data_IF_791473727405
#
_entry.id   IF_791473727405
#
_cell.length_a   1.000
_cell.length_b   1.000
_cell.length_c   1.000
_cell.angle_alpha   90.00
_cell.angle_beta   90.00
_cell.angle_gamma   90.00
#
_symmetry.space_group_name_H-M   'P 1'
#
loop_
_entity.id
_entity.type
_entity.pdbx_description
1 polymer ?
#
# COMPACT_ATOMS: atom_id res chain seq x y z
N UNK A 1 -27.66 -30.15 53.10
CA UNK A 1 -27.11 -28.74 51.80
C UNK A 1 -26.75 -27.85 52.36
N UNK A 2 -25.67 -26.93 53.00
CA UNK A 2 -24.90 -25.99 53.44
C UNK A 2 -25.45 -25.20 52.15
N UNK A 3 -25.76 -24.05 52.01
CA UNK A 3 -26.25 -22.94 51.13
C UNK A 3 -23.99 -22.21 51.30
N UNK A 4 -23.52 -22.34 50.22
CA UNK A 4 -22.24 -21.41 50.25
C UNK A 4 -22.63 -20.31 50.10
N UNK A 5 -22.00 -19.62 50.94
CA UNK A 5 -23.29 -17.92 51.07
C UNK A 5 -22.32 -17.04 49.33
N UNK A 6 -23.55 -16.72 48.99
CA UNK A 6 -23.42 -16.15 47.60
C UNK A 6 -21.77 -14.95 47.69
N UNK A 7 -21.56 -14.46 49.00
CA UNK A 7 -20.63 -13.25 48.98
C UNK A 7 -19.49 -13.93 48.51
N UNK A 8 -19.31 -15.00 49.07
CA UNK A 8 -17.71 -15.93 47.98
C UNK A 8 -17.27 -16.12 47.33
N UNK A 9 -18.61 -16.26 46.55
CA UNK A 9 -18.18 -16.25 45.00
C UNK A 9 -18.04 -15.33 44.14
N UNK A 10 -18.85 -14.13 44.58
CA UNK A 10 -18.62 -12.75 44.10
C UNK A 10 -17.41 -11.80 44.21
N UNK A 11 -16.59 -12.29 45.50
CA UNK A 11 -15.50 -12.03 46.09
C UNK A 11 -14.09 -12.67 44.81
N UNK A 12 -13.98 -13.79 44.88
CA UNK A 12 -13.23 -14.75 43.95
C UNK A 12 -13.84 -14.43 42.39
N UNK A 13 -14.68 -13.85 41.87
CA UNK A 13 -14.81 -13.55 40.83
C UNK A 13 -14.51 -11.89 40.77
N UNK A 14 -14.74 -11.08 41.90
CA UNK A 14 -14.14 -9.90 41.49
C UNK A 14 -12.20 -10.15 41.83
N UNK A 15 -11.31 -10.76 42.48
CA UNK A 15 -10.66 -10.94 42.15
C UNK A 15 -9.62 -11.34 40.87
N UNK A 16 -10.58 -12.36 40.18
CA UNK A 16 -10.02 -12.72 38.89
C UNK A 16 -10.27 -11.97 37.73
N UNK A 17 -10.81 -10.65 38.09
CA UNK A 17 -11.09 -9.87 37.18
C UNK A 17 -9.99 -8.76 36.75
N UNK A 18 -8.77 -9.02 37.74
CA UNK A 18 -7.54 -8.15 37.35
C UNK A 18 -6.35 -8.87 36.94
N UNK A 19 -6.44 -10.12 36.35
CA UNK A 19 -4.99 -10.81 35.81
C UNK A 19 -4.70 -10.91 34.38
N UNK A 20 -4.87 -9.80 33.72
CA UNK A 20 -4.42 -10.02 32.07
C UNK A 20 -3.25 -10.25 32.11
N UNK A 21 -2.33 -11.12 31.00
CA UNK A 21 -1.47 -11.47 31.18
C UNK A 21 -0.42 -10.76 30.33
N UNK A 22 -1.27 -9.97 29.69
CA UNK A 22 -1.14 -9.19 28.55
C UNK A 22 -0.35 -7.86 29.15
N UNK A 23 1.35 -7.87 28.01
CA UNK A 23 2.12 -6.88 28.64
C UNK A 23 1.28 -5.42 28.64
N UNK A 24 1.63 -4.44 28.91
CA UNK A 24 1.22 -2.92 28.82
C UNK A 24 2.27 -3.11 27.51
N UNK A 25 1.77 -1.87 26.35
CA UNK A 25 2.29 -1.35 25.37
C UNK A 25 2.63 -0.37 25.47
N UNK A 26 3.77 0.02 25.67
CA UNK A 26 4.50 1.37 25.60
C UNK A 26 4.95 1.52 23.93
N UNK A 27 4.37 2.87 23.35
CA UNK A 27 4.99 3.45 21.82
C UNK A 27 6.52 3.60 22.55
N UNK A 28 7.34 2.65 21.18
CA UNK A 28 8.79 3.27 21.37
C UNK A 28 9.26 4.46 21.22
N UNK A 29 9.86 4.91 21.88
CA UNK A 29 10.46 6.39 22.04
C UNK A 29 11.40 6.46 20.23
N UNK A 30 11.23 7.72 19.33
CA UNK A 30 11.62 7.75 18.21
C UNK A 30 13.24 9.02 18.46
N UNK A 31 14.17 8.13 17.85
CA UNK A 31 15.13 9.34 17.57
C UNK A 31 15.19 10.25 16.40
N UNK A 32 14.18 10.66 16.04
CA UNK A 32 13.71 11.30 15.26
C UNK A 32 13.90 13.11 16.04
N UNK A 33 14.66 13.73 15.05
CA UNK A 33 14.66 15.51 15.09
C UNK A 33 13.20 16.18 14.85
N UNK A 34 12.97 17.03 15.86
CA UNK A 34 11.98 17.67 16.01
C UNK A 34 11.54 18.57 14.60
N UNK A 35 12.46 18.60 13.69
CA UNK A 35 12.10 19.27 12.53
C UNK A 35 12.78 18.67 11.38
N UNK A 36 12.23 17.99 10.29
CA UNK A 36 13.14 17.57 9.10
C UNK A 36 13.27 18.95 7.96
N UNK A 37 14.51 19.12 7.80
CA UNK A 37 14.56 20.94 6.78
C UNK A 37 15.37 21.50 7.29
N UNK A 38 15.88 21.69 9.06
CA UNK A 38 16.24 22.77 9.30
C UNK A 38 17.49 23.40 8.71
N UNK A 39 17.96 22.23 7.80
CA UNK A 39 19.89 22.39 7.03
C UNK A 39 18.95 22.83 6.01
N UNK A 40 17.91 22.94 5.36
CA UNK A 40 17.65 23.35 3.62
C UNK A 40 16.87 25.01 3.93
N UNK A 41 17.60 25.81 3.74
CA UNK A 41 17.01 27.39 3.49
C UNK A 41 15.95 27.35 2.61
N UNK A 42 14.97 27.04 2.84
CA UNK A 42 13.71 27.01 2.10
C UNK A 42 12.76 27.79 1.93
N UNK A 43 11.82 29.15 1.94
CA UNK A 43 11.36 30.26 2.51
C UNK A 43 9.84 29.18 2.76
N UNK A 44 9.25 29.74 4.23
CA UNK A 44 7.88 28.95 4.65
C UNK A 44 6.53 28.76 3.63
N UNK A 45 6.55 27.91 3.64
CA UNK A 45 5.12 26.94 2.96
C UNK A 45 4.20 26.78 4.05
N UNK A 46 2.65 27.21 3.84
CA UNK A 46 1.88 26.58 4.78
C UNK A 46 1.54 25.02 3.99
N UNK A 47 1.58 23.63 5.03
CA UNK A 47 0.91 22.98 4.56
C UNK A 47 -0.50 22.82 4.38
N UNK A 48 -1.14 22.91 3.04
CA UNK A 48 -2.70 23.33 3.25
C UNK A 48 -3.48 22.06 4.22
N UNK A 49 -3.93 22.63 4.66
CA UNK A 49 -5.31 21.98 6.14
C UNK A 49 -6.40 20.90 5.53
N UNK A 50 -6.26 21.44 4.25
CA UNK A 50 -7.22 21.02 3.18
C UNK A 50 -7.86 19.40 3.06
N UNK A 51 -8.70 19.23 3.01
CA UNK A 51 -9.06 17.81 2.85
C UNK A 51 -9.28 16.93 1.40
N UNK A 52 -8.58 17.83 0.80
CA UNK A 52 -8.29 18.10 -0.72
C UNK A 52 -7.35 16.79 -1.11
N UNK A 53 -7.48 15.64 -1.62
CA UNK A 53 -6.57 14.84 -2.40
C UNK A 53 -5.08 15.80 -2.97
N UNK A 54 -3.87 15.61 -2.70
CA UNK A 54 -2.86 16.12 -2.72
C UNK A 54 -2.74 16.21 -4.73
N UNK A 55 -3.44 15.18 -5.20
CA UNK A 55 -3.30 15.64 -6.89
C UNK A 55 -4.08 16.63 -7.66
N UNK A 56 -5.17 16.85 -6.23
CA UNK A 56 -6.06 18.17 -6.52
C UNK A 56 -5.15 19.60 -7.34
N UNK A 57 -4.58 19.37 -6.12
CA UNK A 57 -2.95 20.97 -6.71
C UNK A 57 -2.40 21.37 -8.39
N UNK A 58 -2.59 19.90 -8.46
CA UNK A 58 -2.47 19.90 -10.31
C UNK A 58 -2.67 20.81 -10.96
N UNK A 59 -4.26 20.63 -10.54
CA UNK A 59 -5.46 21.49 -11.65
C UNK A 59 -5.84 20.88 -12.58
N UNK A 60 -5.66 19.32 -13.02
CA UNK A 60 -6.20 18.83 -13.89
C UNK A 60 -7.34 17.34 -13.74
N UNK A 61 -7.92 17.69 -14.97
CA UNK A 61 -9.51 17.07 -14.53
C UNK A 61 -9.32 15.67 -15.57
N UNK A 62 -8.12 15.30 -16.20
CA UNK A 62 -7.89 13.94 -16.95
C UNK A 62 -6.91 13.13 -15.75
N UNK A 63 -6.26 13.73 -14.89
CA UNK A 63 -5.50 13.17 -13.84
C UNK A 63 -6.37 12.56 -13.03
N UNK A 64 -7.13 13.81 -12.64
CA UNK A 64 -8.15 13.12 -11.12
C UNK A 64 -9.27 12.14 -12.48
N UNK A 65 -9.67 12.00 -13.12
CA UNK A 65 -10.54 11.01 -13.62
C UNK A 65 -9.77 9.53 -13.67
N UNK A 66 -8.24 9.71 -14.10
CA UNK A 66 -7.43 8.70 -14.09
C UNK A 66 -7.28 8.15 -13.40
N UNK A 67 -6.97 9.11 -12.05
CA UNK A 67 -7.08 8.41 -10.61
C UNK A 67 -8.39 7.87 -10.40
N UNK A 68 -9.31 8.27 -10.28
CA UNK A 68 -10.56 7.42 -9.84
C UNK A 68 -11.21 5.94 -10.36
N UNK A 69 -10.69 6.04 -11.85
CA UNK A 69 -10.29 4.83 -12.65
C UNK A 69 -9.65 3.53 -12.24
N UNK A 70 -8.16 4.25 -11.60
CA UNK A 70 -7.41 3.70 -10.59
C UNK A 70 -7.82 2.98 -9.69
N UNK A 71 -8.52 3.47 -8.31
CA UNK A 71 -8.86 3.77 -7.19
C UNK A 71 -9.95 2.56 -7.73
N UNK A 72 -10.56 2.95 -8.87
CA UNK A 72 -12.32 1.58 -8.63
C UNK A 72 -11.81 -0.13 -9.30
N UNK A 73 -10.64 0.38 -10.02
CA UNK A 73 -10.24 -1.13 -11.32
C UNK A 73 -8.57 -1.67 -10.98
N UNK A 74 -7.88 -0.57 -10.23
CA UNK A 74 -6.56 -1.37 -10.11
C UNK A 74 -6.39 -2.69 -8.86
N UNK A 75 -5.88 -3.82 -9.82
CA UNK A 75 -6.09 -5.43 -9.27
C UNK A 75 -5.33 -5.44 -7.69
N UNK A 76 -4.09 -4.34 -7.73
CA UNK A 76 -3.71 -4.11 -6.51
C UNK A 76 -4.41 -3.54 -5.45
N UNK A 77 -4.99 -2.84 -5.74
CA UNK A 77 -5.91 -2.30 -4.75
C UNK A 77 -7.30 -3.01 -3.93
N UNK A 78 -7.88 -3.82 -5.16
CA UNK A 78 -9.08 -4.63 -5.18
C UNK A 78 -9.00 -5.79 -3.92
N UNK A 79 -7.02 -6.51 -4.20
CA UNK A 79 -6.73 -7.11 -3.22
C UNK A 79 -6.40 -7.21 -2.09
N UNK A 80 -5.94 -5.97 -1.97
CA UNK A 80 -5.84 -5.12 -0.54
C UNK A 80 -7.31 -4.80 0.53
N UNK A 81 -8.14 -4.34 -0.65
CA UNK A 81 -9.65 -4.50 -0.71
C UNK A 81 -10.42 -5.71 0.26
N UNK A 82 -10.11 -6.87 -0.20
CA UNK A 82 -10.20 -8.01 -0.17
C UNK A 82 -9.43 -8.76 1.19
N UNK A 83 -8.32 -8.17 1.39
CA UNK A 83 -6.82 -8.94 2.72
C UNK A 83 -7.88 -7.67 3.86
N UNK A 84 -8.03 -6.79 3.29
CA UNK A 84 -9.08 -5.96 4.71
C UNK A 84 -10.14 -6.63 5.26
N UNK A 85 -11.39 -7.15 4.35
CA UNK A 85 -12.15 -7.63 4.33
C UNK A 85 -11.92 -9.28 5.16
N UNK A 86 -10.70 -9.94 4.63
CA UNK A 86 -10.32 -11.15 5.63
C UNK A 86 -9.91 -10.98 6.74
N UNK A 87 -8.99 -9.53 6.96
CA UNK A 87 -8.61 -9.54 8.15
C UNK A 87 -10.22 -9.30 9.58
N UNK A 88 -11.13 -8.19 8.99
CA UNK A 88 -12.35 -7.92 9.32
C UNK A 88 -13.11 -9.33 9.76
N UNK A 89 -13.52 -10.24 9.00
CA UNK A 89 -13.65 -11.50 9.29
C UNK A 89 -13.15 -12.25 10.29
N UNK A 90 -11.74 -12.74 10.28
CA UNK A 90 -10.71 -12.93 11.15
C UNK A 90 -11.22 -12.52 12.36
N UNK A 91 -11.32 -11.07 12.92
CA UNK A 91 -11.55 -10.34 13.97
C UNK A 91 -13.13 -10.92 14.27
N UNK A 92 -14.25 -10.91 13.75
CA UNK A 92 -15.46 -11.29 13.24
C UNK A 92 -15.30 -12.67 14.35
N UNK A 93 -14.46 -13.51 13.93
CA UNK A 93 -14.32 -14.57 14.29
C UNK A 93 -13.71 -14.68 15.69
N UNK A 94 -12.68 -14.48 15.93
CA UNK A 94 -12.27 -14.10 17.45
C UNK A 94 -13.06 -13.52 18.49
N UNK A 95 -13.81 -12.77 17.93
CA UNK A 95 -14.77 -11.88 18.43
C UNK A 95 -16.04 -13.28 19.29
N UNK A 96 -16.27 -13.75 18.46
CA UNK A 96 -17.28 -14.91 18.25
C UNK A 96 -16.61 -16.05 19.89
N UNK A 97 -15.15 -16.11 19.91
CA UNK A 97 -14.44 -16.89 21.26
C UNK A 97 -15.40 -16.43 22.62
N UNK A 98 -15.43 -15.20 22.52
CA UNK A 98 -16.04 -14.74 23.94
C UNK A 98 -17.54 -15.29 23.89
N UNK A 99 -17.88 -15.66 23.43
CA UNK A 99 -19.53 -16.12 23.71
C UNK A 99 -20.05 -17.57 23.03
N UNK A 100 -20.65 -18.37 24.65
CA UNK A 100 -21.05 -19.46 24.22
C UNK A 100 -21.00 -20.13 23.04
N UNK A 101 -20.38 -20.76 22.43
CA UNK A 101 -20.93 -21.81 21.36
C UNK A 101 -22.41 -22.84 21.50
N UNK A 102 -23.15 -23.30 20.52
CA UNK A 102 -24.29 -23.83 20.40
C UNK A 102 -24.12 -24.73 19.56
N UNK A 103 -24.29 -25.89 19.65
CA UNK A 103 -24.17 -27.49 18.91
C UNK A 103 -24.92 -27.98 18.65
N UNK A 104 -25.66 -28.97 17.90
CA UNK A 104 -26.63 -30.25 17.73
C UNK A 104 -26.04 -31.30 17.47
N UNK A 105 -26.01 -32.06 18.33
CA UNK A 105 -25.06 -33.30 17.94
C UNK A 105 -25.85 -34.54 18.10
N UNK A 106 -25.66 -35.57 16.75
CA UNK A 106 -26.90 -36.38 16.73
C UNK A 106 -26.13 -37.50 16.35
N UNK A 107 -25.97 -38.75 17.37
CA UNK A 107 -25.45 -39.89 17.48
C UNK A 107 -25.97 -41.16 17.43
N UNK A 108 -25.56 -42.23 16.76
CA UNK A 108 -25.91 -43.78 16.97
C UNK A 108 -24.62 -44.44 17.32
N UNK A 109 -24.70 -45.60 17.91
CA UNK A 109 -23.50 -46.22 18.35
C UNK A 109 -24.21 -47.57 18.71
N UNK A 110 -23.20 -48.61 18.62
CA UNK A 110 -23.44 -49.78 19.05
C UNK A 110 -21.96 -50.51 19.81
N UNK A 111 -22.06 -50.46 20.76
CA UNK A 111 -20.50 -51.73 21.36
C UNK A 111 -21.11 -52.63 21.87
N UNK A 112 -20.61 -53.20 21.52
CA UNK A 112 -20.07 -54.81 22.55
C UNK A 112 -18.60 -55.10 23.45
N UNK A 113 -18.60 -55.35 24.23
CA UNK A 113 -17.86 -55.08 25.69
C UNK A 113 -17.31 -56.74 25.23
N UNK A 114 -16.39 -56.73 25.63
CA UNK A 114 -15.52 -58.35 25.75
C UNK A 114 -16.03 -58.65 27.16
N UNK A 115 -16.10 -59.99 26.90
CA UNK A 115 -16.45 -61.17 28.24
C UNK A 115 -15.14 -61.37 29.12
N UNK A 116 -13.91 -61.12 28.49
CA UNK A 116 -12.88 -60.52 29.28
C UNK A 116 -12.62 -59.54 30.43
N UNK A 117 -13.07 -58.61 29.98
CA UNK A 117 -13.06 -57.29 29.88
C UNK A 117 -14.05 -56.59 31.25
N UNK A 118 -15.28 -57.20 31.18
CA UNK A 118 -16.57 -57.52 32.50
C UNK A 118 -16.13 -57.90 33.58
N UNK A 119 -16.23 -57.49 35.15
CA UNK A 119 -16.01 -57.81 35.88
C UNK A 119 -16.57 -59.43 36.34
N UNK A 120 -17.90 -59.76 35.79
CA UNK A 120 -18.52 -60.90 35.72
C UNK A 120 -18.44 -61.86 34.53
N UNK A 121 -17.81 -61.42 34.26
CA UNK A 121 -17.53 -62.58 32.61
C UNK A 121 -18.95 -62.48 31.82
N UNK A 122 -19.62 -61.40 31.11
CA UNK A 122 -20.45 -61.44 30.57
C UNK A 122 -20.30 -60.35 29.79
N UNK A 123 -19.46 -60.25 28.43
CA UNK A 123 -20.06 -59.18 27.73
C UNK A 123 -21.70 -58.62 27.36
N UNK A 124 -21.52 -57.67 27.31
CA UNK A 124 -23.01 -56.62 26.66
C UNK A 124 -22.80 -55.81 25.61
N UNK A 125 -23.58 -55.96 24.72
CA UNK A 125 -23.91 -55.57 24.08
C UNK A 125 -24.93 -53.87 23.97
N UNK A 126 -24.65 -52.92 23.47
CA UNK A 126 -25.16 -51.54 24.07
C UNK A 126 -25.36 -50.84 22.45
N UNK A 127 -26.76 -50.14 22.47
CA UNK A 127 -27.01 -49.52 21.36
C UNK A 127 -27.03 -48.15 22.04
N UNK A 128 -26.89 -46.96 21.65
CA UNK A 128 -27.25 -45.61 21.91
C UNK A 128 -27.35 -44.81 20.74
N UNK A 129 -28.75 -43.99 21.05
CA UNK A 129 -28.92 -43.06 20.10
C UNK A 129 -29.39 -41.58 21.01
N UNK A 130 -28.67 -40.92 20.50
CA UNK A 130 -28.05 -39.34 21.16
C UNK A 130 -28.84 -38.33 20.16
N UNK A 131 -29.95 -37.60 20.24
CA UNK A 131 -29.64 -35.93 20.14
C UNK A 131 -30.11 -34.99 20.96
N UNK A 132 -29.12 -33.81 21.39
CA UNK A 132 -29.03 -32.79 21.54
C UNK A 132 -28.48 -31.93 21.65
N UNK A 133 -28.83 -30.45 22.06
CA UNK A 133 -27.75 -29.37 22.29
C UNK A 133 -27.04 -29.23 23.32
N UNK A 134 -25.34 -29.03 22.83
CA UNK A 134 -24.33 -29.24 23.00
C UNK A 134 -24.30 -27.46 23.55
N UNK A 135 -23.79 -26.81 24.54
CA UNK A 135 -22.87 -25.61 24.59
C UNK A 135 -21.97 -25.37 25.47
N UNK A 136 -21.30 -25.05 24.52
CA UNK A 136 -19.73 -24.85 25.10
C UNK A 136 -19.02 -23.48 25.52
N UNK A 137 -18.33 -23.00 26.66
CA UNK A 137 -17.70 -21.51 26.79
C UNK A 137 -16.74 -21.59 27.75
N UNK A 138 -15.62 -20.66 27.69
CA UNK A 138 -14.61 -20.52 27.88
C UNK A 138 -14.30 -19.61 28.59
N UNK A 139 -14.57 -19.31 30.15
CA UNK A 139 -14.58 -18.49 30.54
C UNK A 139 -12.78 -17.86 30.45
N UNK A 140 -12.75 -16.39 30.68
CA UNK A 140 -11.75 -15.43 30.22
C UNK A 140 -10.60 -14.88 31.26
N UNK A 141 -10.40 -16.16 32.30
CA UNK A 141 -9.88 -15.57 33.31
C UNK A 141 -8.49 -15.14 33.77
N UNK A 142 -7.90 -15.49 32.55
CA UNK A 142 -6.13 -15.07 32.21
C UNK A 142 -6.08 -14.11 31.55
N UNK A 143 -7.14 -13.62 30.41
CA UNK A 143 -7.26 -12.52 29.63
C UNK A 143 -6.98 -13.29 28.06
N UNK A 144 -6.89 -14.47 27.86
CA UNK A 144 -6.32 -15.56 26.69
C UNK A 144 -7.42 -15.29 25.31
N UNK A 145 -8.55 -15.00 25.50
CA UNK A 145 -9.25 -14.91 24.61
C UNK A 145 -9.37 -12.99 24.14
N UNK A 146 -9.55 -12.59 25.21
CA UNK A 146 -9.08 -10.90 25.09
C UNK A 146 -7.84 -10.34 24.62
N UNK A 147 -6.91 -11.26 24.91
CA UNK A 147 -5.58 -10.91 24.11
C UNK A 147 -5.99 -11.47 22.77
N UNK A 148 -5.78 -12.11 22.38
CA UNK A 148 -6.41 -13.00 21.09
C UNK A 148 -7.22 -12.02 20.00
N UNK A 149 -8.33 -11.40 20.86
CA UNK A 149 -8.98 -10.94 19.97
C UNK A 149 -8.44 -8.91 19.71
N UNK A 150 -7.74 -8.73 20.91
CA UNK A 150 -6.87 -7.05 20.70
C UNK A 150 -5.43 -7.34 19.85
N UNK A 151 -5.00 -9.15 19.48
CA UNK A 151 -4.07 -9.13 18.35
C UNK A 151 -5.24 -8.95 16.99
N UNK A 152 -6.27 -9.64 17.10
CA UNK A 152 -6.46 -9.49 15.66
C UNK A 152 -7.45 -8.22 15.44
N UNK A 153 -7.30 -7.32 16.66
CA UNK A 153 -7.98 -5.34 16.32
C UNK A 153 -6.73 -5.10 15.65
N UNK A 154 -6.01 -5.91 16.47
CA UNK A 154 -4.93 -4.51 15.87
C UNK A 154 -4.19 -5.28 14.04
N UNK A 155 -4.18 -6.53 13.94
CA UNK A 155 -3.84 -7.00 12.79
C UNK A 155 -5.11 -6.17 11.85
N UNK A 156 -6.25 -5.81 11.99
CA UNK A 156 -7.46 -5.55 11.01
C UNK A 156 -6.79 -3.76 10.85
N UNK A 157 -6.46 -3.22 12.04
CA UNK A 157 -5.76 -1.60 11.84
C UNK A 157 -4.86 -1.46 11.13
N UNK A 158 -3.98 -2.41 11.36
CA UNK A 158 -2.59 -2.65 10.14
C UNK A 158 -3.06 -2.57 8.55
N UNK A 159 -3.76 -3.72 8.55
CA UNK A 159 -4.29 -3.88 7.08
C UNK A 159 -5.00 -2.81 6.84
N UNK A 160 -6.28 -2.02 7.79
CA UNK A 160 -6.53 -0.43 7.23
C UNK A 160 -5.66 0.39 6.88
N UNK A 161 -4.39 0.14 7.14
CA UNK A 161 -3.41 1.09 6.87
C UNK A 161 -2.61 0.90 5.61
N UNK A 162 -2.11 -0.50 5.24
CA UNK A 162 -1.82 -1.04 4.64
C UNK A 162 -2.76 -0.46 3.10
N UNK A 163 -4.12 -0.59 3.39
CA UNK A 163 -4.78 -0.32 1.99
C UNK A 163 -4.69 1.43 1.78
N UNK A 164 -4.44 2.11 2.54
CA UNK A 164 -4.51 3.20 2.60
C UNK A 164 -2.70 3.56 1.57
N UNK A 165 -1.59 3.17 2.43
CA UNK A 165 -0.51 3.59 2.18
C UNK A 165 0.01 3.06 1.01
N UNK A 166 -1.35 1.75 0.18
CA UNK A 166 -1.30 1.20 -1.10
C UNK A 166 -2.25 2.44 -2.28
N UNK A 167 -3.05 3.19 -1.43
CA UNK A 167 -4.26 3.80 -2.32
C UNK A 167 -2.89 4.95 -2.41
N UNK A 168 -2.09 5.33 -1.73
CA UNK A 168 -1.00 7.02 -1.97
C UNK A 168 -0.25 6.58 -3.16
N UNK A 169 0.22 4.87 -2.77
CA UNK A 169 1.10 4.51 -3.72
C UNK A 169 0.78 4.25 -5.45
N UNK A 170 -0.24 3.86 -5.20
CA UNK A 170 -0.77 3.70 -6.58
C UNK A 170 -1.40 5.05 -7.20
N UNK A 171 -1.66 6.00 -6.68
CA UNK A 171 -2.19 7.22 -6.81
C UNK A 171 -1.16 8.31 -7.44
N UNK A 172 0.33 7.88 -6.64
CA UNK A 172 1.47 8.55 -6.87
C UNK A 172 2.14 7.53 -8.28
N UNK A 173 1.55 6.23 -8.49
CA UNK A 173 2.13 5.62 -10.14
C UNK A 173 1.21 6.35 -10.85
N UNK A 174 -0.12 6.50 -10.93
CA UNK A 174 -0.80 6.77 -12.27
C UNK A 174 -0.23 8.51 -12.25
N UNK A 175 -0.22 9.21 -11.03
CA UNK A 175 0.32 10.33 -11.55
C UNK A 175 2.11 10.63 -12.52
N UNK A 176 2.72 10.05 -11.82
CA UNK A 176 3.79 9.62 -12.82
C UNK A 176 3.75 9.13 -14.09
N UNK A 177 3.20 7.64 -14.20
CA UNK A 177 2.41 7.84 -15.58
C UNK A 177 2.13 8.29 -16.54
N UNK A 178 0.94 9.49 -15.93
CA UNK A 178 0.30 10.29 -16.63
C UNK A 178 1.29 10.80 -16.97
N UNK A 179 1.66 11.78 -16.05
CA UNK A 179 3.30 12.84 -16.46
C UNK A 179 3.88 12.67 -17.82
N UNK A 180 4.77 11.29 -17.57
CA UNK A 180 5.39 10.48 -17.84
C UNK A 180 5.53 10.40 -19.68
N UNK A 181 3.69 10.55 -19.89
CA UNK A 181 3.21 9.86 -21.48
C UNK A 181 3.08 11.52 -21.38
N UNK A 182 2.40 12.55 -21.16
CA UNK A 182 2.21 13.59 -21.34
C UNK A 182 3.66 14.35 -21.63
N UNK A 183 4.65 14.13 -21.35
CA UNK A 183 6.17 14.44 -21.57
C UNK A 183 6.65 13.97 -22.64
N UNK A 184 6.48 12.69 -22.38
CA UNK A 184 6.56 11.60 -24.54
C UNK A 184 5.61 12.41 -25.31
N UNK A 185 4.34 12.80 -25.20
CA UNK A 185 3.49 13.59 -26.67
C UNK A 185 4.54 15.01 -26.64
N UNK A 186 4.67 15.79 -25.86
CA UNK A 186 5.85 17.01 -26.12
C UNK A 186 6.94 16.88 -26.74
N UNK A 187 7.86 15.69 -26.03
CA UNK A 187 9.09 15.34 -26.93
C UNK A 187 8.58 14.49 -28.56
N UNK A 188 7.37 13.78 -28.66
CA UNK A 188 7.22 13.64 -29.59
C UNK A 188 6.76 14.44 -30.72
N UNK A 189 6.04 15.49 -30.54
CA UNK A 189 5.61 16.43 -31.10
C UNK A 189 6.63 17.54 -31.60
N UNK A 190 8.09 17.93 -30.56
CA UNK A 190 9.46 18.41 -31.33
C UNK A 190 9.94 18.00 -31.64
N UNK A 191 10.01 16.55 -32.14
CA UNK A 191 11.01 15.85 -32.96
C UNK A 191 9.79 15.81 -34.51
N UNK A 192 8.49 15.60 -34.28
CA UNK A 192 7.67 16.44 -35.48
C UNK A 192 8.01 17.08 -35.95
N UNK A 193 8.24 18.32 -35.44
CA UNK A 193 8.54 19.83 -36.20
C UNK A 193 9.41 19.76 -36.27
N UNK A 194 10.73 19.72 -35.78
CA UNK A 194 12.21 18.83 -36.11
C UNK A 194 12.25 18.38 -37.42
N UNK A 195 11.69 16.84 -37.79
CA UNK A 195 11.78 16.13 -38.76
C UNK A 195 11.13 17.40 -39.71
N UNK A 196 10.10 18.21 -39.86
CA UNK A 196 9.55 18.91 -40.53
C UNK A 196 10.46 20.04 -41.37
N UNK A 197 11.08 20.57 -40.32
CA UNK A 197 12.18 21.99 -40.56
C UNK A 197 13.36 20.98 -41.45
N UNK A 198 13.99 20.18 -41.13
CA UNK A 198 15.13 19.27 -41.59
C UNK A 198 14.58 18.67 -43.33
N UNK A 199 13.43 18.48 -43.33
CA UNK A 199 12.50 18.14 -44.88
C UNK A 199 12.94 19.15 -45.45
N UNK A 200 12.35 20.05 -44.88
CA UNK A 200 12.44 21.70 -45.58
C UNK A 200 13.73 21.99 -45.91
N UNK A 201 14.68 21.93 -45.37
CA UNK A 201 16.01 22.49 -45.10
C UNK A 201 16.91 21.54 -46.32
N UNK A 202 16.33 19.96 -46.14
CA UNK A 202 17.37 19.15 -47.07
C UNK A 202 16.63 19.30 -48.72
N UNK A 203 15.68 19.87 -48.99
CA UNK A 203 15.16 20.33 -50.16
C UNK A 203 15.66 21.63 -50.74
N UNK A 204 15.73 22.10 -50.04
CA UNK A 204 16.70 24.20 -49.95
C UNK A 204 18.10 23.93 -50.29
N UNK A 205 18.56 22.74 -49.75
CA UNK A 205 20.00 22.26 -49.97
C UNK A 205 20.16 21.72 -51.17
N UNK A 206 19.01 20.73 -52.12
CA UNK A 206 19.22 20.16 -53.20
C UNK A 206 18.74 20.92 -54.31
N UNK A 207 18.08 21.86 -54.24
CA UNK A 207 18.09 23.04 -54.63
C UNK A 207 18.68 24.13 -55.65
N UNK A 208 19.73 24.58 -54.46
CA UNK A 208 20.90 25.02 -53.93
C UNK A 208 22.25 24.56 -54.92
N UNK A 209 22.41 23.12 -54.61
CA UNK A 209 23.39 22.17 -54.92
C UNK A 209 23.39 22.38 -56.71
N UNK A 210 21.63 21.69 -57.11
CA UNK A 210 21.11 22.01 -58.45
C UNK A 210 21.86 23.17 -59.40
N UNK A 211 21.89 24.27 -58.30
CA UNK A 211 21.87 25.70 -59.23
C UNK A 211 23.16 25.83 -59.29
N UNK A 212 24.40 24.74 -58.70
CA UNK A 212 25.54 25.29 -58.73
C UNK A 212 26.21 25.83 -57.47
N UNK A 213 25.88 26.17 -56.24
CA UNK A 213 25.45 27.03 -55.64
C UNK A 213 26.36 26.74 -54.17
N UNK A 214 26.25 25.23 -53.72
CA UNK A 214 26.38 24.27 -52.78
C UNK A 214 27.28 23.11 -53.11
N UNK A 215 28.14 22.62 -52.23
CA UNK A 215 28.55 21.22 -52.54
C UNK A 215 27.87 19.69 -52.69
N UNK A 216 27.47 18.67 -53.05
CA UNK A 216 27.10 17.49 -53.00
C UNK A 216 27.21 16.71 -51.06
N UNK A 217 28.42 16.97 -50.56
CA UNK A 217 28.72 17.15 -49.16
C UNK A 217 27.91 18.10 -47.95
N UNK A 218 27.63 18.80 -48.55
CA UNK A 218 25.90 19.61 -47.90
C UNK A 218 24.76 19.22 -48.16
N UNK A 219 24.36 18.12 -49.09
CA UNK A 219 23.03 18.05 -49.43
C UNK A 219 23.10 16.48 -48.51
N UNK A 220 24.38 15.70 -48.71
CA UNK A 220 24.73 14.36 -47.69
C UNK A 220 24.41 14.32 -46.11
N UNK A 221 25.14 15.69 -46.14
CA UNK A 221 24.82 16.06 -44.42
C UNK A 221 23.86 16.19 -43.73
N UNK A 222 22.83 17.28 -44.66
CA UNK A 222 21.18 17.32 -44.61
C UNK A 222 20.69 16.25 -44.34
N UNK A 223 20.69 15.37 -45.46
CA UNK A 223 19.95 14.14 -45.37
C UNK A 223 20.31 13.42 -44.20
N UNK A 224 21.46 13.46 -43.53
CA UNK A 224 22.07 12.73 -42.25
C UNK A 224 21.19 13.06 -41.36
N UNK A 225 20.87 14.09 -40.88
CA UNK A 225 20.24 15.38 -40.27
C UNK A 225 18.70 14.98 -39.91
N UNK A 226 18.33 14.26 -41.18
CA UNK A 226 17.07 14.07 -41.16
C UNK A 226 17.07 12.53 -40.42
N UNK A 227 17.70 11.97 -41.00
CA UNK A 227 17.77 10.33 -41.20
C UNK A 227 17.66 10.36 -39.30
N UNK A 228 18.36 11.13 -38.49
CA UNK A 228 18.94 11.23 -37.09
C UNK A 228 17.54 11.10 -36.49
N UNK A 229 17.05 12.43 -36.69
CA UNK A 229 16.10 12.80 -36.20
C UNK A 229 14.62 12.21 -36.51
N UNK A 230 14.16 11.50 -37.46
CA UNK A 230 13.55 10.37 -38.24
C UNK A 230 13.47 9.39 -37.27
N UNK A 231 15.03 8.61 -37.08
CA UNK A 231 14.95 7.68 -35.63
C UNK A 231 14.52 7.78 -34.48
N UNK A 232 15.01 9.28 -34.10
CA UNK A 232 14.53 9.75 -32.66
C UNK A 232 13.45 9.63 -32.76
N UNK A 233 12.30 10.74 -33.56
CA UNK A 233 10.63 10.37 -33.71
C UNK A 233 10.66 8.86 -33.61
N UNK A 234 10.95 8.05 -34.73
CA UNK A 234 10.36 6.60 -34.01
C UNK A 234 10.43 5.91 -32.78
N UNK A 235 11.93 6.32 -31.85
CA UNK A 235 12.35 5.44 -30.68
C UNK A 235 11.23 6.65 -29.61
N UNK A 236 10.84 8.05 -29.72
CA UNK A 236 9.99 8.18 -28.85
C UNK A 236 8.60 7.84 -28.94
N UNK A 237 8.15 7.50 -30.58
CA UNK A 237 7.05 6.82 -30.49
C UNK A 237 6.78 5.99 -29.54
N UNK A 238 7.74 4.59 -29.92
CA UNK A 238 7.52 3.84 -29.18
C UNK A 238 7.78 3.74 -27.47
N UNK A 239 8.52 4.16 -26.92
CA UNK A 239 8.29 4.84 -25.88
C UNK A 239 7.38 5.39 -25.38
N UNK A 240 6.60 6.32 -26.12
CA UNK A 240 5.13 7.02 -25.56
C UNK A 240 4.30 5.58 -25.88
N UNK A 241 3.75 4.62 -26.41
CA UNK A 241 3.04 3.32 -26.91
C UNK A 241 3.29 2.53 -25.56
N UNK A 242 4.44 2.16 -25.01
CA UNK A 242 4.62 1.50 -24.39
C UNK A 242 4.51 2.16 -22.62
N UNK A 243 4.61 3.66 -22.44
CA UNK A 243 3.99 4.14 -21.67
C UNK A 243 2.51 4.52 -21.55
N UNK A 244 1.77 4.45 -22.52
CA UNK A 244 0.31 4.73 -22.29
C UNK A 244 -0.20 3.14 -22.23
N UNK A 245 0.57 2.16 -22.87
CA UNK A 245 0.20 0.47 -22.13
C UNK A 245 -0.08 0.17 -20.60
N UNK A 246 1.75 1.12 -20.37
CA UNK A 246 2.09 0.93 -18.61
C UNK A 246 0.44 1.76 -17.92
N UNK A 247 0.15 3.05 -18.43
CA UNK A 247 -0.98 3.68 -17.63
C UNK A 247 -2.17 3.32 -17.89
N UNK A 248 -2.23 2.34 -19.03
CA UNK A 248 -4.15 1.44 -18.95
C UNK A 248 -3.80 0.75 -17.95
N UNK A 249 -2.53 -0.17 -18.15
CA UNK A 249 -2.44 -0.77 -16.80
C UNK A 249 -3.10 -0.95 -15.42
N UNK A 250 -1.82 0.31 -15.00
CA UNK A 250 -2.56 0.88 -13.97
C UNK A 250 -3.35 0.99 -13.47
N UNK A 251 -4.09 2.12 -14.62
CA UNK A 251 -5.85 2.06 -13.94
C UNK A 251 -7.23 1.38 -14.56
N UNK A 252 -6.23 0.21 -14.64
CA UNK A 252 -6.98 -1.43 -14.73
C UNK A 252 -8.18 -1.58 -15.52
N UNK A 253 -7.57 -0.76 -17.19
CA UNK A 253 -8.32 -0.96 -18.16
C UNK A 253 -8.24 -2.46 -18.40
N UNK A 254 -9.08 -2.97 -19.28
CA UNK A 254 -9.53 -4.62 -19.78
C UNK A 254 -8.89 -4.45 -21.24
N UNK A 255 -8.28 -5.07 -21.47
CA UNK A 255 -7.69 -5.81 -23.02
C UNK A 255 -8.20 -4.81 -24.29
N UNK A 256 -9.56 -4.58 -24.08
CA UNK A 256 -9.90 -4.14 -25.49
C UNK A 256 -9.85 -2.43 -25.28
N UNK A 257 -10.39 -2.02 -23.92
CA UNK A 257 -9.76 -0.72 -23.41
C UNK A 257 -8.68 0.06 -23.78
N UNK A 258 -7.71 -1.24 -23.50
CA UNK A 258 -6.21 -0.64 -23.75
C UNK A 258 -5.82 -0.67 -24.99
N UNK A 259 -6.65 -1.06 -26.19
CA UNK A 259 -6.51 -1.01 -27.57
C UNK A 259 -6.80 0.34 -27.90
N UNK A 260 -8.21 0.43 -27.29
CA UNK A 260 -8.97 1.73 -27.84
C UNK A 260 -7.92 3.33 -27.33
N UNK A 261 -7.64 3.11 -26.22
CA UNK A 261 -6.84 4.05 -25.89
C UNK A 261 -5.78 4.16 -26.19
N UNK A 262 -5.13 2.95 -26.73
CA UNK A 262 -3.89 2.90 -27.84
C UNK A 262 -3.87 3.97 -29.32
N UNK A 263 -5.19 3.67 -29.48
CA UNK A 263 -5.89 4.32 -30.74
C UNK A 263 -6.44 5.58 -30.33
N UNK A 264 -6.57 6.34 -29.11
CA UNK A 264 -6.95 7.72 -29.31
C UNK A 264 -5.54 8.31 -29.94
N UNK A 265 -6.19 9.07 -30.62
CA UNK A 265 -4.79 10.76 -31.01
C UNK A 265 -4.45 11.49 -29.78
N UNK A 266 -3.56 12.03 -30.00
CA UNK A 266 -2.63 12.70 -28.70
C UNK A 266 -3.66 14.06 -28.25
N UNK A 267 -4.42 13.87 -27.33
CA UNK A 267 -4.92 15.02 -26.80
C UNK A 267 -3.59 16.25 -26.30
N UNK A 268 -4.27 17.23 -26.30
CA UNK A 268 -4.11 18.58 -26.61
C UNK A 268 -2.01 18.84 -25.50
N UNK A 269 -1.11 18.84 -26.31
CA UNK A 269 -0.06 18.50 -25.44
C UNK A 269 0.36 19.75 -24.22
N UNK A 270 -0.68 19.74 -23.46
CA UNK A 270 -0.62 20.76 -22.32
C UNK A 270 0.20 20.64 -20.96
N UNK A 271 1.77 19.83 -21.21
CA UNK A 271 2.60 19.26 -20.25
C UNK A 271 3.19 20.46 -20.09
N UNK A 272 3.46 21.70 -21.19
CA UNK A 272 4.57 23.10 -21.00
C UNK A 272 3.54 23.32 -20.09
N UNK A 273 1.99 23.57 -20.06
CA UNK A 273 1.21 24.47 -18.74
C UNK A 273 1.44 23.83 -17.40
N UNK A 274 1.66 22.38 -17.25
CA UNK A 274 1.54 21.84 -15.87
C UNK A 274 2.83 22.61 -14.83
N UNK A 275 1.74 23.70 -13.68
CA UNK A 275 2.24 23.67 -12.69
C UNK A 275 2.97 22.77 -12.22
N UNK A 276 4.02 23.41 -10.94
CA UNK A 276 4.73 23.02 -10.02
C UNK A 276 3.75 23.21 -8.75
N UNK A 277 3.08 22.50 -8.09
CA UNK A 277 2.15 23.20 -6.65
C UNK A 277 3.57 23.41 -5.83
N UNK A 278 3.46 24.45 -5.26
CA UNK A 278 3.46 24.79 -4.24
C UNK A 278 4.03 23.77 -2.82
N UNK A 279 5.39 23.60 -2.46
CA UNK A 279 5.64 22.54 -1.34
C UNK A 279 5.78 23.47 0.06
N UNK A 280 5.57 22.79 1.22
CA UNK A 280 6.35 23.07 2.39
C UNK A 280 7.49 22.51 2.59
N UNK A 281 8.12 23.93 3.30
CA UNK A 281 9.61 24.13 3.47
C UNK A 281 10.19 23.70 4.84
N UNK A 282 9.41 23.53 5.64
CA UNK A 282 9.27 22.85 7.00
C UNK A 282 8.52 21.94 7.29
N UNK A 283 8.92 20.15 7.44
CA UNK A 283 7.91 19.51 7.71
C UNK A 283 8.61 18.89 9.30
N UNK A 284 7.16 19.27 10.51
CA UNK A 284 7.63 18.75 11.73
C UNK A 284 7.53 16.71 11.11
N UNK A 285 8.30 16.50 12.40
CA UNK A 285 8.42 14.61 12.30
C UNK A 285 7.76 14.39 12.84
N UNK A 286 6.60 15.05 13.66
CA UNK A 286 5.45 14.32 13.71
C UNK A 286 4.95 13.80 12.83
N UNK A 287 4.98 14.44 11.58
CA UNK A 287 3.96 14.50 10.24
C UNK A 287 4.18 12.99 9.35
N UNK A 288 5.29 12.49 9.56
CA UNK A 288 5.79 11.10 9.48
C UNK A 288 5.29 10.40 10.67
N UNK A 289 4.88 10.39 11.68
CA UNK A 289 4.06 9.13 12.29
C UNK A 289 2.30 8.90 12.13
N UNK A 290 2.30 10.18 10.89
CA UNK A 290 0.93 9.82 10.24
C UNK A 290 1.05 8.85 8.43
N UNK A 291 1.93 8.92 8.34
CA UNK A 291 2.37 7.86 7.53
C UNK A 291 1.24 6.48 7.33
N UNK A 292 0.88 5.80 6.46
CA UNK A 292 0.01 4.95 6.84
C UNK A 292 0.88 3.50 7.09
N UNK A 293 2.08 3.59 6.30
CA UNK A 293 3.21 2.11 6.19
C UNK A 293 3.74 2.18 7.97
N UNK A 294 3.49 3.78 8.05
CA UNK A 294 4.14 3.69 9.98
C UNK A 294 3.64 2.99 10.69
N UNK A 295 1.83 3.58 10.53
CA UNK A 295 0.71 3.38 11.12
C UNK A 295 0.82 1.40 11.09
N UNK A 296 0.52 0.94 10.20
CA UNK A 296 0.64 -0.20 10.11
C UNK A 296 1.57 -0.93 10.68
N UNK A 297 3.00 -0.78 10.71
CA UNK A 297 4.01 -1.11 11.53
C UNK A 297 3.49 -0.91 12.91
N UNK A 298 3.18 -0.01 13.57
CA UNK A 298 2.97 0.13 15.41
C UNK A 298 1.69 -0.44 15.01
N UNK A 299 0.59 -0.88 14.68
CA UNK A 299 -0.46 -1.78 14.63
C UNK A 299 -0.05 -3.45 14.87
N UNK A 300 0.92 -3.87 13.79
CA UNK A 300 1.85 -5.25 13.82
C UNK A 300 2.31 -5.27 14.61
N UNK A 301 3.48 -3.92 15.64
CA UNK A 301 3.84 -4.33 17.06
C UNK A 301 2.90 -4.42 18.08
N UNK A 302 1.65 -3.92 18.23
CA UNK A 302 0.85 -3.87 18.97
C UNK A 302 0.44 -5.24 19.20
N UNK A 303 -0.24 -5.82 17.76
CA UNK A 303 -0.40 -7.17 17.98
C UNK A 303 0.74 -8.28 18.01
N UNK A 304 1.60 -8.16 18.12
CA UNK A 304 2.86 -8.89 18.70
C UNK A 304 2.60 -9.05 20.13
N UNK A 305 2.68 -7.78 20.90
CA UNK A 305 2.40 -7.86 22.45
C UNK A 305 0.96 -8.53 22.69
N UNK A 306 0.34 -8.09 22.02
CA UNK A 306 -1.19 -8.69 22.41
C UNK A 306 -0.71 -10.43 22.65
N UNK A 307 -0.34 -11.08 21.63
CA UNK A 307 0.19 -12.45 21.60
C UNK A 307 1.01 -12.86 22.51
N UNK A 308 1.97 -12.09 22.97
CA UNK A 308 2.75 -12.71 24.20
C UNK A 308 1.92 -12.73 25.54
N UNK A 309 0.77 -11.70 25.60
CA UNK A 309 -0.53 -11.75 26.70
C UNK A 309 -1.10 -13.05 26.32
N UNK A 310 -1.49 -13.61 25.17
CA UNK A 310 -2.46 -15.05 25.11
C UNK A 310 -1.65 -16.47 25.08
N UNK A 311 0.14 -15.86 24.92
CA UNK A 311 0.94 -17.15 24.95
C UNK A 311 1.45 -17.30 26.62
N UNK A 312 1.71 -16.34 27.32
CA UNK A 312 1.27 -16.44 28.52
C UNK A 312 -0.14 -16.83 29.76
N UNK A 313 -1.05 -16.45 29.12
CA UNK A 313 -2.37 -17.07 29.78
C UNK A 313 -2.57 -18.41 29.36
N UNK A 314 -1.41 -19.01 28.40
CA UNK A 314 -1.82 -20.22 28.12
C UNK A 314 -0.45 -21.45 29.19
N UNK A 315 0.16 -20.46 29.96
CA UNK A 315 0.54 -21.45 31.00
C UNK A 315 -0.15 -21.68 32.41
N UNK A 316 -1.43 -20.54 32.10
CA UNK A 316 -2.61 -21.50 33.59
C UNK A 316 -3.72 -21.93 33.06
N UNK A 317 -4.79 -22.29 34.28
CA UNK A 317 -5.80 -23.47 34.26
C UNK A 317 -6.91 -22.58 33.72
N UNK A 318 -6.90 -23.57 32.05
CA UNK A 318 -8.59 -23.20 31.34
C UNK A 318 -9.59 -23.48 32.24
N UNK A 319 -10.91 -22.46 32.53
CA UNK A 319 -11.93 -23.04 32.64
C UNK A 319 -12.70 -23.05 32.05
N UNK A 320 -13.43 -24.80 31.95
CA UNK A 320 -14.30 -24.32 30.47
C UNK A 320 -15.99 -24.66 31.34
N UNK A 321 -16.86 -24.37 30.89
CA UNK A 321 -18.36 -24.57 31.05
C UNK A 321 -18.72 -25.57 29.74
N UNK A 322 -19.60 -26.44 30.16
CA UNK A 322 -20.07 -27.41 28.86
C UNK A 322 -21.25 -27.88 29.04
N UNK A 323 -22.47 -27.48 28.71
CA UNK A 323 -24.01 -27.98 29.25
C UNK A 323 -24.14 -29.00 27.49
N UNK A 324 -25.25 -29.78 28.10
CA UNK A 324 -26.30 -30.60 27.22
C UNK A 324 -27.58 -30.69 27.66
N UNK A 325 -28.54 -30.66 26.84
CA UNK A 325 -29.62 -30.99 27.15
C UNK A 325 -30.13 -31.98 25.61
N UNK A 326 -30.69 -33.04 25.94
CA UNK A 326 -31.40 -34.09 24.52
C UNK A 326 -32.02 -35.13 25.25
N UNK A 327 -32.18 -36.16 24.36
CA UNK A 327 -32.43 -37.45 24.42
C UNK A 327 -31.69 -38.12 24.35
N UNK A 328 -31.62 -39.40 25.25
CA UNK A 328 -31.15 -40.25 24.80
C UNK A 328 -31.53 -41.92 25.19
N UNK A 329 -31.76 -42.77 24.69
CA UNK A 329 -32.18 -44.56 24.03
C UNK A 329 -31.03 -45.41 23.79
N UNK A 330 -32.15 -46.57 24.21
CA UNK A 330 -30.74 -47.77 24.05
C UNK A 330 -31.63 -48.26 22.38
N UNK A 331 -32.69 -47.48 22.04
CA UNK A 331 -33.38 -47.90 20.67
C UNK A 331 -33.78 -46.67 19.75
N UNK A 332 -34.22 -46.62 19.08
CA UNK A 332 -34.42 -45.98 18.12
C UNK A 332 -35.78 -45.19 18.11
N UNK A 333 -36.74 -46.28 18.44
CA UNK A 333 -38.27 -46.13 18.82
C UNK A 333 -38.63 -45.29 19.86
N UNK A 334 -37.96 -45.31 20.77
CA UNK A 334 -38.19 -44.87 22.12
C UNK A 334 -37.02 -43.68 22.40
N UNK A 335 -36.03 -43.20 21.22
CA UNK A 335 -35.57 -41.93 22.05
C UNK A 335 -36.50 -40.40 21.83
N UNK A 336 -37.77 -40.63 21.54
CA UNK A 336 -38.52 -39.46 21.80
C UNK A 336 -39.61 -39.23 23.15
N UNK A 337 -39.00 -40.54 23.58
CA UNK A 337 -39.97 -40.85 24.79
C UNK A 337 -39.77 -39.66 25.71
N UNK A 338 -40.71 -39.54 26.84
CA UNK A 338 -40.58 -38.55 28.16
C UNK A 338 -39.11 -39.00 28.67
N UNK A 339 -38.99 -39.96 29.02
CA UNK A 339 -38.03 -41.29 29.83
C UNK A 339 -36.58 -40.88 29.33
N UNK A 340 -36.70 -40.49 27.49
CA UNK A 340 -35.18 -40.44 27.25
C UNK A 340 -34.78 -39.02 27.63
N UNK A 341 -35.52 -38.15 27.86
CA UNK A 341 -34.79 -36.28 28.47
C UNK A 341 -33.19 -36.63 29.48
N UNK A 342 -32.23 -36.27 29.08
CA UNK A 342 -31.14 -36.26 29.93
C UNK A 342 -30.62 -34.68 29.54
N UNK A 343 -29.91 -34.24 30.68
CA UNK A 343 -29.13 -32.96 31.02
C UNK A 343 -27.92 -33.32 31.66
N UNK A 344 -26.96 -32.80 30.98
CA UNK A 344 -25.61 -32.60 31.96
C UNK A 344 -25.18 -30.84 31.94
N UNK A 345 -24.69 -30.46 32.86
CA UNK A 345 -24.14 -29.36 33.39
C UNK A 345 -22.65 -29.35 34.17
N UNK A 346 -21.86 -29.17 33.18
CA UNK A 346 -20.19 -29.27 34.01
C UNK A 346 -19.55 -27.60 33.46
N UNK A 347 -18.99 -27.91 34.72
CA UNK A 347 -17.61 -26.74 34.50
C UNK A 347 -16.20 -27.52 34.68
N UNK A 348 -15.10 -27.42 34.29
CA UNK A 348 -14.15 -28.33 33.71
C UNK A 348 -12.66 -26.98 34.03
N UNK A 349 -11.77 -27.41 35.22
CA UNK A 349 -10.54 -26.88 35.03
C UNK A 349 -9.39 -27.48 35.11
N UNK A 350 -8.65 -27.23 33.50
CA UNK A 350 -7.58 -28.01 33.55
C UNK A 350 -6.65 -27.66 33.49
N UNK A 351 -5.48 -27.71 34.06
CA UNK A 351 -4.01 -26.94 34.42
C UNK A 351 -2.96 -27.76 33.51
N UNK A 352 -2.30 -27.34 32.75
CA UNK A 352 -1.14 -27.90 31.80
C UNK A 352 0.14 -28.08 33.02
N UNK A 353 -0.07 -29.44 33.64
CA UNK A 353 1.53 -29.50 34.80
C UNK A 353 2.89 -29.93 34.13
N UNK A 354 2.93 -30.84 32.80
CA UNK A 354 4.12 -31.10 32.34
C UNK A 354 4.10 -31.38 30.78
N UNK A 355 4.62 -30.31 30.17
CA UNK A 355 4.88 -30.09 28.34
C UNK A 355 6.05 -30.23 27.85
N UNK A 356 7.09 -31.13 28.62
CA UNK A 356 8.19 -30.96 28.43
C UNK A 356 8.84 -29.31 27.94
N UNK A 357 8.32 -28.45 28.40
CA UNK A 357 8.59 -27.18 28.24
C UNK A 357 8.29 -25.94 26.99
N UNK A 358 7.44 -26.62 25.95
CA UNK A 358 6.89 -26.31 24.65
C UNK A 358 5.92 -25.15 25.32
N UNK A 359 4.74 -25.23 26.46
CA UNK A 359 4.31 -23.64 26.75
C UNK A 359 5.63 -22.40 27.07
N UNK A 360 6.59 -22.87 27.46
CA UNK A 360 7.37 -21.78 27.42
C UNK A 360 8.06 -21.31 26.51
N UNK A 361 8.66 -22.41 25.37
CA UNK A 361 8.84 -22.31 24.62
C UNK A 361 8.22 -21.18 23.40
N UNK A 362 6.74 -21.56 23.88
CA UNK A 362 5.66 -20.45 22.88
C UNK A 362 5.91 -18.74 23.40
N UNK A 363 6.02 -19.08 24.56
CA UNK A 363 6.15 -17.36 25.19
C UNK A 363 7.73 -17.00 24.82
N UNK A 364 8.83 -17.47 24.70
CA UNK A 364 9.87 -16.72 24.50
C UNK A 364 9.49 -16.89 22.46
N UNK A 365 9.40 -17.65 21.81
CA UNK A 365 8.57 -17.59 20.46
C UNK A 365 8.00 -15.97 20.20
N UNK A 366 7.28 -15.89 20.93
CA UNK A 366 6.08 -14.70 20.84
C UNK A 366 7.01 -13.60 21.05
N UNK A 367 7.54 -13.69 22.12
CA UNK A 367 8.63 -12.44 22.75
C UNK A 367 9.72 -12.02 21.66
N UNK A 368 10.04 -12.82 21.13
CA UNK A 368 10.88 -12.81 19.75
C UNK A 368 10.75 -12.31 18.59
N UNK A 369 8.89 -12.90 18.31
CA UNK A 369 8.12 -12.03 17.17
C UNK A 369 7.95 -10.52 17.63
N UNK A 370 7.84 -9.94 18.56
CA UNK A 370 7.59 -8.89 19.04
C UNK A 370 9.16 -7.94 19.01
N UNK A 371 10.18 -8.20 19.31
CA UNK A 371 11.08 -7.95 18.86
C UNK A 371 11.43 -7.46 17.60
N UNK A 372 11.48 -8.72 16.61
CA UNK A 372 11.42 -9.13 15.26
C UNK A 372 10.26 -7.32 14.96
N UNK A 373 8.94 -7.32 15.23
CA UNK A 373 8.43 -5.96 14.83
C UNK A 373 8.87 -4.59 15.41
N UNK A 374 9.24 -4.83 16.38
CA UNK A 374 9.86 -3.55 17.03
C UNK A 374 11.04 -2.93 16.14
N UNK A 375 12.05 -4.24 15.68
CA UNK A 375 13.09 -3.18 15.18
C UNK A 375 12.27 -3.41 13.39
N UNK A 376 11.51 -4.43 12.71
CA UNK A 376 10.20 -3.50 11.58
C UNK A 376 10.08 -2.21 11.95
N UNK A 377 9.34 -1.33 13.06
CA UNK A 377 8.88 -0.59 13.04
C UNK A 377 9.85 0.38 13.04
N UNK A 378 10.97 0.49 13.67
CA UNK A 378 12.32 1.29 13.36
C UNK A 378 12.88 1.63 12.72
N UNK A 379 12.87 0.46 11.63
CA UNK A 379 13.44 0.87 10.12
C UNK A 379 12.43 1.09 9.38
N UNK A 380 10.86 0.89 9.52
CA UNK A 380 9.81 2.12 8.57
C UNK A 380 10.04 3.15 8.91
N UNK A 381 10.53 3.83 10.53
CA UNK A 381 10.42 5.33 10.92
C UNK A 381 11.76 5.76 9.96
N UNK A 382 12.92 5.01 10.09
CA UNK A 382 14.26 5.78 9.66
C UNK A 382 14.52 5.74 7.94
N UNK A 383 13.24 4.59 7.11
CA UNK A 383 13.19 4.50 6.01
C UNK A 383 12.39 6.09 5.47
N UNK A 384 11.74 5.72 6.07
CA UNK A 384 10.38 7.28 5.92
C UNK A 384 11.02 8.61 6.10
N UNK A 385 12.00 8.18 6.81
CA UNK A 385 12.78 9.79 7.17
C UNK A 385 13.62 10.11 6.15
N UNK A 386 14.37 8.72 5.85
CA UNK A 386 15.40 9.27 5.03
C UNK A 386 14.79 9.51 3.22
N UNK A 387 13.64 8.69 3.13
CA UNK A 387 13.08 9.01 1.59
C UNK A 387 12.24 10.63 1.69
N UNK A 388 11.76 11.14 3.08
CA UNK A 388 11.21 12.65 2.83
C UNK A 388 12.50 13.56 2.44
N UNK A 389 14.06 13.22 3.67
CA UNK A 389 15.02 14.02 3.11
C UNK A 389 15.29 14.06 1.50
N UNK A 390 15.57 12.76 0.95
CA UNK A 390 15.41 12.63 -0.20
C UNK A 390 14.81 13.37 -1.45
N UNK A 391 13.71 13.24 -1.08
CA UNK A 391 12.79 14.29 -1.73
C UNK A 391 12.49 15.52 -1.51
N UNK A 392 12.37 15.81 0.00
CA UNK A 392 13.17 17.58 -0.32
C UNK A 392 14.41 18.20 -1.21
N UNK A 393 15.72 17.37 -1.03
CA UNK A 393 16.62 17.60 -1.52
C UNK A 393 16.51 17.47 -3.16
N UNK A 394 15.73 16.42 -3.75
CA UNK A 394 15.52 16.17 -5.17
C UNK A 394 14.34 17.43 -5.63
N UNK A 395 13.33 17.19 -4.42
CA UNK A 395 12.91 19.27 -5.34
C UNK A 395 13.35 19.87 -5.45
N UNK A 396 14.05 20.35 -4.49
CA UNK A 396 15.25 21.74 -4.50
C UNK A 396 15.77 21.53 -5.63
N UNK A 397 16.64 20.90 -5.67
CA UNK A 397 17.95 20.25 -6.95
C UNK A 397 16.84 20.81 -8.29
N UNK A 398 16.08 19.85 -8.60
CA UNK A 398 15.37 19.89 -9.69
C UNK A 398 14.68 21.16 -10.48
N UNK A 399 14.28 22.21 -9.47
CA UNK A 399 13.83 23.34 -9.92
C UNK A 399 15.27 24.25 -9.81
N UNK A 400 16.43 24.26 -9.42
CA UNK A 400 17.46 24.63 -10.41
C UNK A 400 18.00 24.21 -11.19
N UNK A 401 17.97 23.15 -11.77
CA UNK A 401 18.08 22.04 -12.92
C UNK A 401 17.40 22.85 -13.89
N UNK A 402 15.75 22.97 -13.81
CA UNK A 402 14.89 23.20 -14.94
C UNK A 402 14.91 24.73 -15.14
N UNK A 403 15.56 26.03 -14.24
CA UNK A 403 16.11 26.97 -14.43
C UNK A 403 17.36 27.08 -15.52
N UNK A 404 18.48 26.09 -15.17
CA UNK A 404 19.78 26.13 -15.54
C UNK A 404 19.21 25.75 -17.11
N UNK A 405 18.48 25.21 -17.22
CA UNK A 405 17.96 23.97 -18.77
C UNK A 405 17.16 25.06 -19.72
N UNK A 406 16.22 26.18 -18.97
CA UNK A 406 15.54 26.98 -19.77
C UNK A 406 16.78 28.15 -20.25
N UNK A 407 17.28 28.41 -19.74
CA UNK A 407 18.57 29.29 -20.25
C UNK A 407 19.24 28.78 -20.96
N UNK A 408 20.13 27.41 -20.91
CA UNK A 408 20.02 27.06 -22.10
C UNK A 408 19.50 26.80 -23.89
N UNK A 409 18.59 26.65 -23.43
CA UNK A 409 17.39 26.64 -24.25
C UNK A 409 17.32 27.88 -25.25
N UNK A 410 17.42 28.75 -24.72
CA UNK A 410 17.64 30.00 -24.89
C UNK A 410 18.76 30.70 -25.32
N UNK A 411 19.97 30.20 -25.07
CA UNK A 411 21.22 30.52 -25.57
C UNK A 411 21.06 29.45 -26.99
N UNK A 412 20.97 28.72 -27.11
CA UNK A 412 21.29 27.53 -27.99
C UNK A 412 20.00 28.25 -28.83
N UNK A 413 18.99 28.82 -29.00
CA UNK A 413 17.88 29.29 -30.40
C UNK A 413 18.72 30.77 -30.41
N UNK A 414 19.33 31.19 -29.99
CA UNK A 414 19.77 32.69 -30.47
C UNK A 414 21.34 32.30 -30.67
N UNK A 415 21.88 30.72 -30.68
CA UNK A 415 23.40 30.77 -31.39
C UNK A 415 22.80 30.07 -32.69
N UNK A 416 21.71 29.47 -32.77
CA UNK A 416 21.35 28.68 -34.10
C UNK A 416 20.96 29.72 -35.01
N UNK A 417 20.38 31.19 -34.43
CA UNK A 417 19.70 31.77 -35.33
C UNK A 417 20.81 32.88 -36.04
N UNK A 418 22.10 33.30 -35.14
CA UNK A 418 23.07 33.46 -35.65
C UNK A 418 23.97 32.87 -36.42
N UNK A 419 24.49 31.55 -36.01
CA UNK A 419 25.20 30.31 -36.96
C UNK A 419 24.50 30.30 -38.69
N UNK A 420 23.08 30.65 -38.54
CA UNK A 420 21.98 30.78 -40.12
C UNK A 420 22.28 31.90 -39.97
N UNK A 421 22.37 33.14 -39.83
CA UNK A 421 23.07 34.62 -40.28
C UNK A 421 24.26 34.41 -40.71
N UNK A 422 25.09 33.80 -40.24
CA UNK A 422 26.69 33.68 -40.81
C UNK A 422 26.84 33.33 -42.06
N UNK A 423 26.26 31.69 -42.12
CA UNK A 423 26.11 31.11 -43.36
C UNK A 423 25.52 31.65 -44.16
N UNK A 424 24.63 32.24 -43.78
CA UNK A 424 23.62 32.69 -45.21
C UNK A 424 24.49 33.81 -46.02
N UNK A 425 25.60 34.48 -44.94
CA UNK A 425 26.18 35.45 -45.57
C UNK A 425 27.42 35.37 -45.88
N UNK A 426 27.66 33.76 -45.85
CA UNK A 426 29.08 33.27 -46.52
C UNK A 426 30.28 33.26 -45.21
N UNK A 427 30.15 33.88 -44.19
CA UNK A 427 30.84 33.86 -42.53
C UNK A 427 31.70 32.61 -42.59
N UNK A 428 30.56 31.73 -42.19
CA UNK A 428 30.73 30.64 -41.42
C UNK A 428 30.09 28.97 -42.51
N UNK A 429 30.89 27.98 -41.79
CA UNK A 429 30.63 26.70 -43.05
C UNK A 429 28.97 26.18 -42.55
N UNK A 430 28.19 25.44 -43.04
CA UNK A 430 27.20 24.85 -42.87
C UNK A 430 27.47 23.83 -41.49
N UNK A 431 28.75 23.63 -41.40
CA UNK A 431 28.77 22.56 -39.89
C UNK A 431 28.18 23.16 -38.60
N UNK A 432 28.64 24.37 -38.72
CA UNK A 432 28.03 25.39 -37.35
C UNK A 432 26.66 25.55 -37.27
N UNK A 433 25.70 25.74 -38.44
CA UNK A 433 24.55 25.50 -38.46
C UNK A 433 24.11 24.14 -38.52
N UNK A 434 24.81 23.11 -38.42
CA UNK A 434 24.36 21.54 -38.11
C UNK A 434 24.51 21.03 -36.48
N UNK A 435 25.60 21.97 -35.82
CA UNK A 435 25.78 21.60 -34.73
C UNK A 435 25.31 22.50 -33.56
N UNK A 436 24.63 23.54 -33.90
CA UNK A 436 23.99 24.09 -33.24
C UNK A 436 22.27 23.94 -33.74
N UNK A 437 21.92 23.52 -34.63
CA UNK A 437 20.49 22.30 -34.73
C UNK A 437 20.77 21.31 -33.84
N UNK A 438 21.41 20.51 -33.69
CA UNK A 438 21.54 19.38 -32.79
C UNK A 438 21.19 19.56 -31.37
N UNK A 439 22.29 20.94 -31.12
CA UNK A 439 22.13 21.35 -29.95
C UNK A 439 21.05 21.55 -29.31
N UNK A 440 20.45 22.67 -30.15
CA UNK A 440 19.73 23.12 -29.62
C UNK A 440 18.10 21.84 -29.32
N UNK A 441 18.14 21.18 -30.49
CA UNK A 441 16.94 19.99 -30.20
C UNK A 441 17.45 19.02 -29.44
N UNK A 442 18.36 18.25 -28.86
CA UNK A 442 18.70 17.85 -28.07
C UNK A 442 18.59 18.30 -26.53
N UNK A 443 18.75 19.71 -26.68
CA UNK A 443 18.31 20.35 -25.14
C UNK A 443 16.50 21.03 -25.03
N UNK A 444 15.96 21.24 -26.06
CA UNK A 444 14.48 21.38 -26.34
C UNK A 444 13.83 19.63 -25.93
N UNK A 445 14.51 18.37 -26.02
CA UNK A 445 14.08 17.01 -25.69
C UNK A 445 14.65 16.75 -23.69
N UNK A 446 16.24 17.30 -23.76
CA UNK A 446 16.09 17.37 -22.50
C UNK A 446 15.63 18.60 -21.73
N UNK A 447 14.92 19.50 -21.53
CA UNK A 447 14.27 20.53 -21.11
C UNK A 447 12.87 19.32 -20.77
N UNK A 448 11.98 19.39 -21.57
CA UNK A 448 10.95 18.28 -21.49
C UNK A 448 11.19 17.25 -20.20
N UNK A 449 12.62 16.64 -20.23
CA UNK A 449 12.61 15.56 -19.08
C UNK A 449 12.89 16.21 -18.01
N UNK A 450 13.81 17.13 -17.50
CA UNK A 450 14.01 18.13 -16.61
C UNK A 450 12.78 18.56 -16.02
N UNK A 451 11.73 18.90 -16.35
CA UNK A 451 10.45 19.53 -15.88
C UNK A 451 9.44 18.30 -15.56
N UNK A 452 9.69 17.28 -16.46
CA UNK A 452 9.06 15.61 -15.70
C UNK A 452 10.10 15.22 -14.63
N UNK A 453 11.25 15.40 -14.46
CA UNK A 453 11.82 14.43 -12.85
C UNK A 453 11.15 15.85 -11.74
N UNK A 454 11.46 17.29 -12.23
CA UNK A 454 10.30 18.32 -11.52
C UNK A 454 9.26 17.83 -10.91
N UNK A 455 8.58 17.62 -11.85
CA UNK A 455 7.07 17.10 -11.43
C UNK A 455 7.07 15.99 -10.41
N UNK A 456 7.82 15.24 -10.82
CA UNK A 456 8.27 13.55 -10.33
C UNK A 456 8.98 13.75 -8.59
N UNK A 457 9.33 14.83 -8.63
CA UNK A 457 9.88 15.27 -7.31
C UNK A 457 9.10 15.64 -6.22
N UNK A 458 8.17 16.32 -7.06
CA UNK A 458 7.01 16.53 -5.94
C UNK A 458 6.14 15.59 -5.73
N UNK A 459 5.44 14.89 -7.00
CA UNK A 459 4.82 13.43 -6.43
C UNK A 459 5.81 12.72 -5.58
N UNK A 460 6.92 12.31 -5.35
CA UNK A 460 7.71 11.80 -4.27
C UNK A 460 7.43 12.38 -3.36
N UNK A 461 7.75 13.75 -3.24
CA UNK A 461 7.66 14.21 -1.71
C UNK A 461 6.10 14.26 -1.22
N UNK A 462 4.80 14.82 -1.85
CA UNK A 462 4.09 14.16 -1.55
C UNK A 462 3.40 12.74 -1.26
N UNK A 463 3.82 12.11 -1.24
CA UNK A 463 4.28 10.25 -1.09
C UNK A 463 5.00 9.99 -0.20
N UNK A 464 5.97 10.99 0.30
CA UNK A 464 6.88 10.84 1.37
C UNK A 464 6.28 11.47 2.70
N UNK A 465 5.47 12.79 2.50
CA UNK A 465 4.96 13.10 3.73
C UNK A 465 3.74 12.53 3.94
N UNK A 466 2.88 11.44 3.63
CA UNK A 466 1.98 10.54 3.62
C UNK A 466 0.77 10.72 3.16
N UNK A 467 0.66 11.74 2.26
CA UNK A 467 -0.47 12.28 0.66
C UNK A 467 -1.29 13.25 1.35
N UNK A 468 -2.33 12.45 2.91
CA UNK A 468 -3.39 13.17 3.52
C UNK A 468 -3.15 14.00 4.75
N UNK A 469 -3.77 14.43 5.18
CA UNK A 469 -4.50 14.74 6.30
C UNK A 469 -5.55 15.10 7.01
N UNK A 470 -6.37 14.03 7.18
CA UNK A 470 -7.55 13.94 7.91
C UNK A 470 -6.90 13.69 9.58
N UNK A 471 -7.71 15.34 10.45
CA UNK A 471 -7.47 15.56 11.24
C UNK A 471 -8.64 14.30 12.33
N UNK A 472 -8.52 13.07 12.32
CA UNK A 472 -9.26 12.52 13.14
C UNK A 472 -9.88 12.76 14.42
N UNK A 473 -9.88 14.04 14.93
CA UNK A 473 -10.60 14.68 15.95
C UNK A 473 -12.24 14.73 15.70
N UNK A 474 -12.71 14.59 14.63
CA UNK A 474 -14.29 14.92 14.61
C UNK A 474 -14.50 13.94 14.52
N UNK A 475 -14.65 12.74 14.22
CA UNK A 475 -15.03 11.39 14.26
C UNK A 475 -15.78 10.79 15.46
N UNK A 476 -15.34 11.02 16.64
CA UNK A 476 -15.35 10.07 18.07
C UNK A 476 -16.96 11.08 18.94
N UNK A 477 -17.48 12.23 17.58
CA UNK A 477 -19.16 12.45 17.82
C UNK A 477 -20.27 12.37 16.86
N UNK A 478 -20.18 11.40 16.85
CA UNK A 478 -21.69 10.90 16.13
C UNK A 478 -22.24 9.32 16.58
#
# INVERSE_FOLDING_TARGET
MRFVKPTLLASAIAIASGCSQMPTYEKPESDLPQTVGQTLQAPGLVVPQNEQAWWAQFNDPQLKDLLQQALAHNSDYKVAEQRLFQARAALTQGRADRWPSVNIEAGAGAQQTSDMAYPLGQGAEFNSFTLGGVVSYEIDLWGRVSATNQRLLAEYQAMESDREALRLSVGASVAQAYFSLRALDQMVQIAKNTVQSRKENLQLRQRQYELGRLTQLAVQQAEVELSRVEIQLINLQQRRDSQRHALSLLVGDSPLQMVERSRAEDADANFAKAGLPPLPTELQSELLMRRPDIQAAEQRLIAANANIGAARAALFPKLSLNGLVGVSSESFDNLFDSDALQWRAQAGLTAPIFNAGALRAQVQISEAEQRIKLEGYQQTLRQAFAETLDALSLQQRSQDQLAAQHRQVLALRKTLDLAQKRFDSGYSSYLEVLDAQRSLFDAEVAMVETKLNAISANIRLYKAIGGHWQNKSDSAQS
#
